data_IF_450883146814
#
_entry.id   IF_450883146814
#
_cell.length_a   1.000
_cell.length_b   1.000
_cell.length_c   1.000
_cell.angle_alpha   90.00
_cell.angle_beta   90.00
_cell.angle_gamma   90.00
#
_symmetry.space_group_name_H-M   'P 1'
#
loop_
_entity.id
_entity.type
_entity.pdbx_description
1 polymer ?
#
# COMPACT_ATOMS: atom_id res chain seq x y z
N UNK A 1 -30.87 40.03 -19.68
CA UNK A 1 -29.09 39.05 -18.66
C UNK A 1 -29.54 37.72 -18.94
N UNK A 2 -28.99 37.21 -19.72
CA UNK A 2 -28.67 36.19 -20.86
C UNK A 2 -28.32 34.82 -19.65
N UNK A 3 -29.61 34.08 -19.51
CA UNK A 3 -29.77 32.40 -19.13
C UNK A 3 -29.57 31.85 -20.35
N UNK A 4 -28.51 31.11 -20.95
CA UNK A 4 -28.52 30.74 -22.34
C UNK A 4 -27.14 29.19 -22.30
N UNK A 5 -27.40 27.82 -22.79
CA UNK A 5 -26.95 26.73 -22.57
C UNK A 5 -26.38 26.09 -21.62
N UNK A 6 -27.45 24.99 -20.92
CA UNK A 6 -27.20 23.65 -20.79
C UNK A 6 -28.08 22.98 -21.40
N UNK A 7 -27.33 22.49 -22.51
CA UNK A 7 -27.83 21.33 -23.43
C UNK A 7 -27.73 20.00 -23.10
N UNK A 8 -28.66 19.06 -23.14
CA UNK A 8 -28.37 17.91 -22.12
C UNK A 8 -27.61 17.29 -23.61
N UNK A 9 -26.62 16.10 -23.22
CA UNK A 9 -26.60 15.42 -23.48
C UNK A 9 -26.38 13.62 -22.88
N UNK A 10 -27.97 13.34 -22.84
CA UNK A 10 -28.13 12.01 -22.25
C UNK A 10 -27.67 11.18 -23.24
N UNK A 11 -26.83 10.53 -23.47
CA UNK A 11 -26.81 9.21 -24.11
C UNK A 11 -27.37 8.12 -23.25
N UNK A 12 -28.51 7.42 -23.68
CA UNK A 12 -28.95 6.62 -23.76
C UNK A 12 -28.07 4.97 -23.67
N UNK A 13 -28.23 4.50 -21.73
CA UNK A 13 -27.57 3.24 -21.85
C UNK A 13 -28.15 2.35 -22.89
N UNK A 14 -27.76 1.82 -24.24
CA UNK A 14 -27.93 0.88 -24.46
C UNK A 14 -27.78 -0.58 -23.81
N UNK A 15 -29.13 -1.37 -23.54
CA UNK A 15 -28.96 -2.35 -22.32
C UNK A 15 -28.90 -3.81 -23.10
N UNK A 16 -27.78 -3.63 -24.18
CA UNK A 16 -27.65 -4.97 -24.91
C UNK A 16 -26.21 -4.98 -24.64
N UNK A 17 -25.47 -5.47 -23.54
CA UNK A 17 -24.26 -6.06 -23.16
C UNK A 17 -24.19 -7.12 -21.83
N UNK A 18 -25.29 -7.42 -21.18
CA UNK A 18 -24.59 -8.01 -19.84
C UNK A 18 -24.30 -9.26 -19.58
N UNK A 19 -23.86 -9.76 -20.49
CA UNK A 19 -23.78 -11.08 -20.46
C UNK A 19 -21.95 -11.68 -20.60
N UNK A 20 -21.19 -10.66 -21.25
CA UNK A 20 -19.96 -10.74 -21.39
C UNK A 20 -19.05 -9.81 -20.10
N UNK A 21 -18.01 -10.58 -19.62
CA UNK A 21 -16.56 -10.17 -18.67
C UNK A 21 -16.84 -10.19 -17.54
N UNK A 22 -16.74 -11.60 -16.99
CA UNK A 22 -16.32 -11.36 -15.46
C UNK A 22 -14.80 -12.05 -15.48
N UNK A 23 -14.46 -11.62 -16.46
CA UNK A 23 -12.62 -11.92 -16.57
C UNK A 23 -12.07 -10.59 -16.91
N UNK A 24 -12.20 -9.83 -17.40
CA UNK A 24 -12.13 -8.76 -17.56
C UNK A 24 -11.48 -7.55 -16.42
N UNK A 25 -10.51 -7.35 -16.71
CA UNK A 25 -9.65 -6.19 -15.88
C UNK A 25 -10.40 -4.89 -16.09
N UNK A 26 -11.47 -4.64 -17.14
CA UNK A 26 -12.06 -3.27 -17.56
C UNK A 26 -12.94 -3.18 -16.51
N UNK A 27 -12.89 -2.01 -16.01
CA UNK A 27 -14.31 -1.14 -15.57
C UNK A 27 -15.42 -1.42 -16.32
N UNK A 28 -16.27 -1.75 -15.81
CA UNK A 28 -17.68 -1.83 -16.20
C UNK A 28 -18.56 -0.41 -16.43
N UNK A 29 -18.05 0.37 -15.33
CA UNK A 29 -18.86 1.89 -15.37
C UNK A 29 -17.47 2.86 -16.20
N UNK A 30 -16.92 2.53 -17.51
CA UNK A 30 -16.46 3.60 -17.61
C UNK A 30 -16.51 3.59 -19.51
N UNK A 31 -16.20 4.69 -20.43
CA UNK A 31 -16.05 4.58 -21.61
C UNK A 31 -15.11 4.00 -22.11
N UNK A 32 -13.93 3.15 -21.57
CA UNK A 32 -12.45 2.58 -21.86
C UNK A 32 -13.72 1.14 -22.55
N UNK A 33 -13.00 0.49 -23.42
CA UNK A 33 -13.53 -0.93 -23.92
C UNK A 33 -12.15 -1.88 -23.21
N UNK A 34 -11.02 -1.39 -23.02
CA UNK A 34 -9.84 -2.33 -22.81
C UNK A 34 -9.11 -1.79 -21.75
N UNK A 35 -8.46 -1.91 -21.10
CA UNK A 35 -7.27 -1.32 -20.10
C UNK A 35 -6.15 -1.29 -21.11
N UNK A 36 -4.89 -1.09 -20.87
CA UNK A 36 -3.87 -0.59 -21.64
C UNK A 36 -2.77 -1.58 -21.34
N UNK A 37 -2.75 -2.83 -20.22
CA UNK A 37 -2.22 -3.69 -20.02
C UNK A 37 -2.51 -5.03 -20.35
N UNK A 38 -3.89 -5.01 -20.82
CA UNK A 38 -4.57 -6.47 -20.99
C UNK A 38 -4.58 -6.53 -22.35
N UNK A 39 -4.22 -6.01 -23.52
CA UNK A 39 -4.17 -6.42 -25.38
C UNK A 39 -3.13 -7.08 -25.05
N UNK A 40 -3.22 -8.43 -26.35
CA UNK A 40 -2.46 -9.57 -26.46
C UNK A 40 -2.74 -9.89 -28.07
N UNK A 41 -2.22 -10.96 -28.25
CA UNK A 41 -2.28 -11.57 -29.52
C UNK A 41 -3.71 -11.73 -29.49
N UNK A 42 -4.86 -12.24 -29.10
CA UNK A 42 -6.70 -12.42 -29.24
C UNK A 42 -7.53 -11.69 -29.72
N UNK A 43 -6.46 -10.47 -29.06
CA UNK A 43 -7.19 -8.91 -29.85
C UNK A 43 -7.02 -8.33 -30.75
N UNK A 44 -6.04 -8.84 -31.75
CA UNK A 44 -5.56 -8.21 -32.90
C UNK A 44 -6.93 -8.19 -34.71
N UNK A 45 -7.11 -7.56 -34.64
CA UNK A 45 -8.51 -6.78 -35.35
C UNK A 45 -9.52 -6.15 -35.28
N UNK A 46 -9.55 -6.51 -33.32
CA UNK A 46 -10.02 -5.97 -32.91
C UNK A 46 -10.46 -4.15 -32.48
N UNK A 47 -11.58 -3.22 -32.85
CA UNK A 47 -11.57 -1.91 -32.43
C UNK A 47 -11.42 -2.15 -30.81
N UNK A 48 -10.71 -0.83 -30.17
CA UNK A 48 -10.41 -0.56 -28.76
C UNK A 48 -10.55 0.63 -28.44
N UNK A 49 -11.41 0.91 -27.82
CA UNK A 49 -11.02 2.46 -26.87
C UNK A 49 -10.13 2.44 -25.85
N UNK A 50 -8.98 3.42 -25.56
CA UNK A 50 -7.98 2.82 -24.39
C UNK A 50 -7.88 4.77 -24.28
N UNK A 51 -7.98 4.96 -22.70
CA UNK A 51 -7.51 6.10 -22.37
C UNK A 51 -6.83 6.06 -21.20
N UNK A 52 -5.87 6.82 -21.41
CA UNK A 52 -4.77 6.96 -20.00
C UNK A 52 -3.66 8.04 -20.30
N UNK A 53 -2.55 7.70 -19.62
CA UNK A 53 -1.49 8.65 -19.78
C UNK A 53 -0.54 8.62 -20.78
N UNK A 54 0.12 9.93 -21.89
CA UNK A 54 1.29 9.65 -22.38
C UNK A 54 2.98 9.73 -21.52
N UNK A 55 3.29 8.32 -21.80
CA UNK A 55 4.42 8.19 -21.06
C UNK A 55 5.52 8.25 -22.14
N UNK A 56 5.79 7.97 -23.54
CA UNK A 56 7.13 7.81 -24.20
C UNK A 56 6.21 8.49 -25.41
N UNK A 57 7.19 9.33 -26.06
CA UNK A 57 6.67 9.52 -27.28
C UNK A 57 7.83 9.48 -28.59
N UNK A 58 7.61 8.81 -29.57
CA UNK A 58 8.84 9.36 -30.71
C UNK A 58 8.28 9.92 -31.76
N UNK A 59 8.34 11.14 -31.90
CA UNK A 59 7.76 12.29 -32.83
C UNK A 59 6.62 12.42 -33.24
N UNK A 60 6.21 11.79 -34.64
CA UNK A 60 5.07 11.68 -34.96
C UNK A 60 4.52 9.95 -35.53
N UNK A 61 5.52 9.00 -34.82
CA UNK A 61 5.57 7.79 -34.82
C UNK A 61 4.72 7.31 -34.36
N UNK A 62 5.21 7.28 -32.87
CA UNK A 62 4.29 6.47 -31.75
C UNK A 62 4.08 7.22 -30.08
N UNK A 63 2.84 7.10 -29.60
CA UNK A 63 3.12 7.18 -28.36
C UNK A 63 2.71 5.56 -27.40
N UNK A 64 3.18 5.71 -26.33
CA UNK A 64 3.26 4.57 -25.28
C UNK A 64 2.61 5.37 -24.39
N UNK A 65 0.97 4.74 -24.58
CA UNK A 65 -0.09 5.20 -23.24
C UNK A 65 0.20 3.96 -22.17
N UNK A 66 0.10 4.84 -20.91
CA UNK A 66 -0.05 3.86 -19.84
C UNK A 66 -1.47 4.46 -19.27
N UNK A 67 -2.29 3.29 -18.88
CA UNK A 67 -2.56 3.47 -17.08
C UNK A 67 -2.56 2.68 -16.29
N UNK A 68 -3.75 2.22 -15.07
CA UNK A 68 -3.37 1.64 -14.08
C UNK A 68 -2.53 0.30 -14.11
N UNK A 69 -3.02 -0.17 -15.06
CA UNK A 69 -2.64 -1.69 -15.27
C UNK A 69 -1.61 -2.50 -16.37
N UNK A 70 -0.78 -1.26 -16.87
CA UNK A 70 0.07 -1.47 -18.04
C UNK A 70 -0.02 -0.58 -19.30
N UNK A 71 0.60 -0.77 -20.14
CA UNK A 71 1.60 0.27 -21.21
C UNK A 71 1.04 -0.42 -22.20
N UNK A 72 0.60 -0.24 -23.62
CA UNK A 72 0.47 -0.05 -24.49
C UNK A 72 0.96 0.84 -25.81
N UNK A 73 1.23 0.24 -27.11
CA UNK A 73 2.22 1.18 -28.50
C UNK A 73 1.03 1.68 -29.20
N UNK A 74 0.34 2.49 -29.19
CA UNK A 74 -0.33 3.62 -30.17
C UNK A 74 0.54 4.05 -31.87
N UNK A 75 0.05 3.24 -32.54
CA UNK A 75 0.90 4.15 -33.62
C UNK A 75 -0.37 5.33 -34.78
N UNK A 76 0.62 5.49 -35.45
CA UNK A 76 -0.51 6.71 -36.28
C UNK A 76 -0.04 6.65 -37.98
N UNK A 77 -0.99 5.57 -38.61
CA UNK A 77 -0.21 5.28 -40.03
C UNK A 77 -1.43 6.47 -41.38
N UNK A 78 -2.40 6.35 -40.71
CA UNK A 78 -3.34 7.16 -41.32
C UNK A 78 -2.80 9.04 -41.36
N UNK A 79 -2.26 9.01 -42.07
CA UNK A 79 -1.60 10.49 -42.02
C UNK A 79 -2.24 12.08 -42.20
N UNK A 80 -2.99 11.80 -43.29
CA UNK A 80 -3.92 12.51 -43.92
C UNK A 80 -5.14 13.24 -42.86
N UNK A 81 -5.74 12.57 -42.14
CA UNK A 81 -7.00 13.08 -41.05
C UNK A 81 -6.47 12.60 -39.60
N UNK A 82 -5.84 12.49 -39.25
CA UNK A 82 -4.90 12.49 -37.76
C UNK A 82 -3.86 13.81 -37.71
N UNK A 83 -4.29 14.74 -37.18
CA UNK A 83 -3.89 16.15 -37.34
C UNK A 83 -2.17 15.65 -36.45
N UNK A 84 -0.97 15.45 -37.39
CA UNK A 84 0.42 15.22 -36.84
C UNK A 84 0.88 16.05 -35.76
N UNK A 85 0.67 17.26 -35.90
CA UNK A 85 1.40 18.67 -35.28
C UNK A 85 0.28 18.62 -33.82
N UNK A 86 -0.63 18.07 -34.06
CA UNK A 86 -1.17 17.65 -32.36
C UNK A 86 -0.51 16.45 -31.84
N UNK A 87 -0.76 15.32 -32.79
CA UNK A 87 0.08 14.54 -31.70
C UNK A 87 1.49 14.84 -31.38
N UNK A 88 2.65 15.74 -32.06
CA UNK A 88 3.48 16.37 -31.49
C UNK A 88 3.76 16.95 -31.02
N UNK A 89 2.54 17.97 -30.35
CA UNK A 89 2.68 19.13 -29.68
C UNK A 89 2.19 18.56 -28.09
N UNK A 90 2.15 16.87 -28.23
CA UNK A 90 1.71 16.37 -26.57
C UNK A 90 2.81 16.46 -26.14
N UNK A 91 2.39 16.80 -24.90
CA UNK A 91 3.11 16.83 -23.70
C UNK A 91 3.29 15.47 -22.89
N UNK A 92 4.34 14.44 -22.04
CA UNK A 92 4.37 13.50 -21.74
C UNK A 92 3.50 13.83 -20.32
N UNK A 93 2.55 12.75 -19.59
CA UNK A 93 1.77 12.47 -19.04
C UNK A 93 0.57 13.39 -19.01
N UNK A 94 -0.10 14.02 -20.48
CA UNK A 94 -0.98 14.29 -20.76
C UNK A 94 -2.14 13.24 -20.96
N UNK A 95 -3.51 13.16 -20.63
CA UNK A 95 -4.19 12.61 -20.71
C UNK A 95 -5.14 12.62 -21.87
N UNK A 96 -5.07 11.26 -22.81
CA UNK A 96 -5.25 11.19 -23.95
C UNK A 96 -6.91 9.82 -24.18
N UNK A 97 -7.63 9.86 -25.30
CA UNK A 97 -8.53 8.57 -25.28
C UNK A 97 -8.35 8.47 -27.08
N UNK A 98 -7.75 7.20 -26.77
CA UNK A 98 -7.49 6.63 -28.39
C UNK A 98 -8.91 6.07 -28.67
N UNK A 99 -9.42 5.72 -29.70
CA UNK A 99 -9.86 4.84 -30.61
C UNK A 99 -8.82 4.09 -31.62
N UNK A 100 -8.74 3.13 -31.53
CA UNK A 100 -8.02 2.47 -32.68
C UNK A 100 -8.25 0.54 -33.27
N UNK A 101 -7.42 0.08 -33.82
CA UNK A 101 -7.51 -1.40 -34.28
C UNK A 101 -6.60 -1.60 -34.03
N UNK A 102 -6.06 -2.79 -33.13
CA UNK A 102 -5.51 -3.74 -32.71
C UNK A 102 -4.73 -4.36 -33.87
N UNK A 103 -3.39 -4.22 -34.15
CA UNK A 103 -3.04 -5.10 -35.08
C UNK A 103 -1.38 -5.98 -34.36
N UNK A 104 -1.02 -6.95 -34.93
CA UNK A 104 0.52 -7.47 -34.85
C UNK A 104 1.32 -6.25 -35.03
N UNK A 105 2.65 -6.26 -34.30
CA UNK A 105 3.71 -5.55 -34.21
C UNK A 105 4.71 -6.65 -35.56
N UNK A 106 5.31 -5.62 -36.39
CA UNK A 106 6.24 -6.35 -37.20
C UNK A 106 6.85 -7.24 -36.41
N UNK A 107 7.73 -8.49 -36.98
CA UNK A 107 8.55 -9.75 -36.26
C UNK A 107 9.75 -8.72 -35.72
N UNK A 108 9.92 -7.87 -36.17
CA UNK A 108 11.75 -7.13 -36.04
C UNK A 108 11.11 -6.08 -34.81
N UNK A 109 10.10 -6.14 -34.76
CA UNK A 109 9.73 -4.86 -33.44
C UNK A 109 9.05 -5.71 -32.27
N UNK A 110 9.19 -6.59 -32.11
CA UNK A 110 8.45 -7.33 -30.86
C UNK A 110 9.34 -7.05 -29.88
N UNK A 111 8.37 -6.80 -28.63
CA UNK A 111 9.08 -6.41 -27.45
C UNK A 111 8.45 -7.09 -26.81
N UNK A 112 9.78 -7.96 -26.46
CA UNK A 112 8.95 -9.63 -25.14
C UNK A 112 9.55 -9.29 -23.59
N UNK A 113 9.90 -8.04 -23.34
CA UNK A 113 9.81 -6.87 -22.04
C UNK A 113 8.62 -6.58 -21.96
N UNK A 114 7.19 -6.24 -22.48
CA UNK A 114 6.24 -5.70 -22.78
C UNK A 114 5.19 -7.19 -22.38
N UNK A 115 4.22 -6.83 -21.52
CA UNK A 115 3.08 -7.62 -22.00
C UNK A 115 2.10 -7.73 -23.27
N UNK A 116 2.49 -6.12 -23.54
CA UNK A 116 1.26 -5.51 -25.08
C UNK A 116 2.78 -6.25 -26.23
N UNK A 117 3.92 -6.37 -26.17
CA UNK A 117 4.92 -5.99 -26.94
C UNK A 117 4.82 -6.99 -28.00
N UNK A 118 3.82 -7.99 -28.52
CA UNK A 118 4.14 -8.53 -29.59
C UNK A 118 2.20 -7.53 -30.54
N UNK A 119 1.97 -6.90 -29.60
CA UNK A 119 0.78 -6.06 -30.71
C UNK A 119 0.75 -4.40 -30.13
N UNK A 120 0.10 -3.55 -31.12
CA UNK A 120 0.48 -2.19 -30.69
C UNK A 120 -1.34 -1.83 -31.37
N UNK A 121 -1.40 -0.64 -31.27
CA UNK A 121 -2.65 0.21 -31.75
C UNK A 121 -2.67 0.92 -32.83
N UNK A 122 -3.56 0.85 -33.86
CA UNK A 122 -3.38 1.70 -34.74
C UNK A 122 -4.50 2.63 -34.36
N UNK A 123 -4.39 4.10 -34.12
CA UNK A 123 -4.73 4.73 -33.84
C UNK A 123 -6.23 5.53 -34.90
N UNK A 124 -7.62 5.49 -34.58
CA UNK A 124 -8.26 6.35 -35.82
C UNK A 124 -8.83 7.36 -35.68
N UNK A 125 -8.83 7.63 -34.21
CA UNK A 125 -9.26 8.53 -33.14
C UNK A 125 -8.50 8.80 -32.30
N UNK A 126 -7.89 10.26 -31.79
CA UNK A 126 -7.16 10.55 -30.96
C UNK A 126 -8.32 12.09 -29.94
N UNK A 127 -8.27 11.81 -28.93
CA UNK A 127 -8.79 12.96 -28.24
C UNK A 127 -8.10 13.49 -26.83
N UNK A 128 -7.53 14.64 -26.37
CA UNK A 128 -6.61 15.51 -25.38
C UNK A 128 -7.77 15.63 -24.30
N UNK A 129 -8.11 14.68 -23.28
CA UNK A 129 -8.82 14.40 -22.30
C UNK A 129 -8.33 16.03 -21.44
N UNK A 130 -6.99 15.93 -20.74
CA UNK A 130 -6.16 16.38 -20.29
C UNK A 130 -4.74 17.24 -20.94
N UNK A 131 -4.49 18.33 -20.99
CA UNK A 131 -2.96 18.87 -21.32
C UNK A 131 -2.21 18.59 -19.82
N UNK A 132 -0.75 18.08 -20.10
CA UNK A 132 -0.02 18.26 -18.77
C UNK A 132 1.41 19.58 -19.67
N UNK A 133 1.75 19.78 -18.18
CA UNK A 133 2.70 20.73 -18.12
C UNK A 133 4.12 20.43 -18.90
N UNK A 134 4.51 21.04 -20.08
CA UNK A 134 6.18 20.59 -20.24
C UNK A 134 7.12 19.57 -19.80
N UNK A 135 6.99 20.58 -18.24
CA UNK A 135 8.25 20.17 -17.36
C UNK A 135 7.57 19.80 -16.09
N UNK A 136 7.30 18.28 -15.74
CA UNK A 136 6.64 17.96 -14.16
C UNK A 136 7.59 17.50 -13.41
N UNK A 137 7.32 18.08 -11.65
CA UNK A 137 8.74 17.51 -10.66
C UNK A 137 8.65 16.52 -10.81
N UNK A 138 7.83 15.24 -10.95
CA UNK A 138 8.04 14.09 -11.54
C UNK A 138 7.63 13.58 -12.11
N UNK A 139 8.59 12.82 -13.46
CA UNK A 139 8.17 12.13 -14.24
C UNK A 139 8.29 10.59 -14.15
N UNK A 140 7.84 9.76 -14.71
CA UNK A 140 7.74 8.67 -14.94
C UNK A 140 9.06 7.51 -15.01
N UNK A 141 9.96 8.60 -15.40
CA UNK A 141 11.83 8.24 -15.54
C UNK A 141 12.69 8.68 -14.35
N UNK A 142 11.94 9.23 -13.43
CA UNK A 142 12.94 10.02 -12.37
C UNK A 142 12.59 9.78 -11.23
N UNK A 143 11.51 8.54 -11.02
CA UNK A 143 10.63 8.21 -9.44
C UNK A 143 11.78 7.49 -8.86
N UNK A 144 12.78 6.73 -9.31
CA UNK A 144 13.77 6.18 -7.96
C UNK A 144 14.73 7.32 -7.56
N UNK A 145 14.77 8.23 -8.60
CA UNK A 145 16.14 9.21 -8.15
C UNK A 145 15.33 10.97 -7.49
N UNK A 146 14.17 10.68 -7.41
CA UNK A 146 13.48 11.92 -6.43
C UNK A 146 13.54 11.80 -4.78
N UNK A 147 14.18 12.92 -4.63
CA UNK A 147 13.75 12.96 -2.87
C UNK A 147 13.22 12.92 -2.02
N UNK A 148 12.83 12.26 -0.95
CA UNK A 148 11.43 12.01 -0.38
C UNK A 148 10.64 13.51 -0.05
N UNK A 149 11.67 14.76 0.41
CA UNK A 149 10.62 15.64 -0.01
C UNK A 149 9.52 16.27 -1.01
N UNK A 150 10.36 15.93 -1.94
CA UNK A 150 9.47 16.46 -3.75
C UNK A 150 8.51 14.91 -3.76
N UNK A 151 8.98 13.72 -3.46
CA UNK A 151 7.51 12.98 -3.11
C UNK A 151 6.27 13.00 -2.77
N UNK A 152 6.64 13.36 -1.62
CA UNK A 152 5.33 14.25 -0.54
C UNK A 152 4.78 15.67 -1.23
N UNK A 153 5.45 16.25 -1.39
CA UNK A 153 5.36 17.59 -1.94
C UNK A 153 4.42 17.36 -3.25
N UNK A 154 4.59 16.23 -4.21
CA UNK A 154 4.01 16.38 -5.39
C UNK A 154 3.32 14.45 -5.58
N UNK A 155 2.60 14.48 -4.07
CA UNK A 155 2.42 12.76 -3.79
C UNK A 155 1.33 11.85 -5.00
N UNK A 156 0.81 13.16 -5.70
CA UNK A 156 -0.34 12.53 -6.61
C UNK A 156 0.46 12.39 -7.91
N UNK A 157 1.47 12.79 -8.25
CA UNK A 157 2.42 12.24 -9.52
C UNK A 157 3.11 10.94 -8.63
N UNK A 158 3.88 10.94 -7.40
CA UNK A 158 4.36 9.90 -7.14
C UNK A 158 3.85 8.67 -7.19
N UNK A 159 2.42 8.65 -6.87
CA UNK A 159 1.36 7.90 -6.57
C UNK A 159 0.51 6.83 -7.98
N UNK A 160 1.71 7.57 -9.28
CA UNK A 160 1.42 6.83 -10.87
C UNK A 160 2.69 5.91 -10.94
N UNK A 161 3.83 5.55 -9.66
CA UNK A 161 4.37 4.84 -9.48
C UNK A 161 4.46 3.09 -9.52
N UNK A 162 4.61 1.92 -9.77
CA UNK A 162 4.20 0.98 -9.82
C UNK A 162 4.40 0.44 -8.51
N UNK A 163 5.52 0.88 -7.86
CA UNK A 163 5.81 0.43 -6.03
C UNK A 163 4.49 1.18 -5.14
N UNK A 164 4.52 2.16 -5.45
CA UNK A 164 3.15 2.75 -4.50
C UNK A 164 2.08 2.07 -4.78
N UNK A 165 1.45 2.16 -6.31
CA UNK A 165 0.26 1.28 -6.91
C UNK A 165 0.00 0.18 -6.23
N UNK A 166 1.06 -0.85 -5.90
CA UNK A 166 0.85 -1.82 -5.42
C UNK A 166 0.64 -1.94 -4.13
N UNK A 167 1.68 -1.39 -3.62
CA UNK A 167 1.31 -1.29 -2.25
C UNK A 167 0.12 -0.86 -1.82
N UNK A 168 -0.39 0.47 -2.10
CA UNK A 168 -1.78 1.17 -1.64
C UNK A 168 -2.65 -0.36 -1.71
N UNK A 169 -2.71 -1.06 -2.98
CA UNK A 169 -3.60 -1.86 -3.62
C UNK A 169 -3.59 -3.42 -2.63
N UNK A 170 -2.49 -4.00 -2.12
CA UNK A 170 -2.22 -5.02 -1.62
C UNK A 170 -2.12 -4.65 0.46
N UNK A 171 -2.13 -3.31 0.48
CA UNK A 171 -3.15 -2.67 1.69
C UNK A 171 -4.53 -3.08 1.81
N UNK A 172 -5.22 -2.35 0.32
CA UNK A 172 -6.63 -2.89 0.36
C UNK A 172 -6.90 -4.01 0.60
N UNK A 173 -5.94 -4.91 -0.35
CA UNK A 173 -6.69 -6.48 -0.58
C UNK A 173 -6.76 -7.22 1.12
N UNK A 174 -5.57 -6.97 1.53
CA UNK A 174 -4.99 -7.23 2.72
C UNK A 174 -6.49 -7.06 3.56
N UNK A 175 -6.49 -5.54 4.20
CA UNK A 175 -7.81 -4.98 4.63
C UNK A 175 -9.28 -5.28 4.48
N UNK A 176 -9.23 -5.91 2.82
CA UNK A 176 -10.73 -6.41 2.87
C UNK A 176 -10.65 -8.13 3.00
N UNK A 177 -9.34 -8.65 3.34
CA UNK A 177 -9.78 -10.03 3.44
C UNK A 177 -9.50 -10.41 4.91
N UNK A 178 -9.37 -9.46 6.05
CA UNK A 178 -9.48 -9.63 6.93
C UNK A 178 -10.78 -8.88 7.52
N UNK A 179 -11.87 -7.80 6.99
CA UNK A 179 -12.99 -7.95 7.09
C UNK A 179 -13.68 -9.21 6.60
N UNK A 180 -12.92 -9.96 5.46
CA UNK A 180 -13.77 -11.43 5.17
C UNK A 180 -13.75 -11.89 6.20
N UNK A 181 -12.31 -12.33 6.55
CA UNK A 181 -12.33 -13.18 8.05
C UNK A 181 -13.00 -13.27 9.07
N UNK A 182 -12.96 -11.81 9.39
CA UNK A 182 -13.43 -11.53 10.75
C UNK A 182 -15.26 -11.58 10.68
N UNK A 183 -15.97 -10.81 9.53
CA UNK A 183 -17.21 -10.55 9.22
C UNK A 183 -17.66 -12.31 8.78
N UNK A 184 -17.27 -12.49 7.63
CA UNK A 184 -18.07 -13.53 6.91
C UNK A 184 -18.00 -14.92 7.79
N UNK A 185 -16.50 -15.26 8.42
CA UNK A 185 -16.12 -16.22 8.55
C UNK A 185 -16.05 -16.64 10.23
N UNK A 186 -16.14 -15.54 10.85
CA UNK A 186 -16.27 -15.68 12.18
C UNK A 186 -17.11 -14.92 13.05
N UNK A 187 -17.95 -14.26 11.98
CA UNK A 187 -19.34 -13.94 12.90
C UNK A 187 -19.05 -12.71 13.65
N UNK A 188 -17.99 -11.48 13.63
CA UNK A 188 -17.83 -10.27 13.93
C UNK A 188 -19.04 -9.45 13.61
N UNK A 189 -18.82 -8.17 14.01
CA UNK A 189 -19.66 -6.93 13.79
C UNK A 189 -18.92 -5.63 13.98
N UNK A 190 -19.04 -5.24 12.39
CA UNK A 190 -17.69 -4.20 11.66
C UNK A 190 -18.56 -3.08 12.85
N UNK A 191 -18.24 -2.04 13.70
CA UNK A 191 -19.15 -0.59 14.46
C UNK A 191 -17.71 -0.28 14.28
N UNK A 192 -18.76 1.29 14.14
CA UNK A 192 -17.57 2.29 14.27
C UNK A 192 -18.16 3.02 15.54
N UNK A 193 -16.82 3.47 15.64
CA UNK A 193 -16.60 4.09 16.94
C UNK A 193 -16.50 5.48 17.16
N UNK A 194 -17.22 6.34 18.08
CA UNK A 194 -16.06 8.02 18.27
C UNK A 194 -14.83 8.10 18.03
N UNK A 195 -14.55 9.40 17.13
CA UNK A 195 -13.21 9.81 17.42
C UNK A 195 -13.09 11.10 18.02
N UNK A 196 -13.80 11.75 18.16
CA UNK A 196 -13.97 12.96 19.42
C UNK A 196 -14.22 12.20 20.13
N UNK A 197 -13.55 12.38 21.49
CA UNK A 197 -13.73 11.60 22.70
C UNK A 197 -13.59 12.82 24.07
N UNK A 198 -13.45 12.47 25.23
CA UNK A 198 -13.34 12.82 26.29
C UNK A 198 -11.64 12.94 26.59
N UNK A 199 -10.75 13.68 26.91
CA UNK A 199 -9.32 12.46 27.01
C UNK A 199 -9.36 11.26 28.18
N UNK A 200 -8.74 10.18 27.91
CA UNK A 200 -8.36 9.76 28.40
C UNK A 200 -7.13 9.59 29.54
N UNK A 201 -6.97 9.28 31.13
CA UNK A 201 -5.90 9.66 32.00
C UNK A 201 -5.37 8.35 31.52
N UNK A 202 -3.17 8.68 31.36
CA UNK A 202 -2.47 7.61 30.73
C UNK A 202 -2.69 7.22 29.39
N UNK A 203 -1.63 6.48 29.00
CA UNK A 203 -1.30 6.78 27.34
C UNK A 203 -0.57 7.39 26.84
N UNK A 204 -0.30 7.74 25.29
CA UNK A 204 0.04 8.43 25.06
C UNK A 204 -0.54 10.47 25.11
N UNK A 205 0.35 11.62 24.66
CA UNK A 205 0.22 12.57 24.27
C UNK A 205 -1.27 12.76 23.34
N UNK A 206 -2.14 13.27 23.76
CA UNK A 206 -3.31 13.89 22.49
C UNK A 206 -3.83 15.16 22.05
N UNK A 207 -4.25 14.47 20.77
CA UNK A 207 -4.63 16.32 19.68
C UNK A 207 -6.05 16.68 20.39
N UNK A 208 -6.08 18.04 20.85
CA UNK A 208 -6.67 18.35 21.15
C UNK A 208 -7.70 18.64 19.84
N UNK A 209 -9.41 19.07 20.25
CA UNK A 209 -9.86 19.82 19.13
C UNK A 209 -10.82 20.38 20.14
N UNK A 210 -10.77 21.83 19.66
CA UNK A 210 -11.74 23.24 20.48
C UNK A 210 -12.80 22.56 19.95
N UNK A 211 -13.85 22.53 20.72
CA UNK A 211 -15.76 23.37 20.43
C UNK A 211 -15.71 24.55 20.18
N UNK A 212 -17.01 24.89 19.77
CA UNK A 212 -17.46 26.04 19.85
C UNK A 212 -18.07 26.74 21.22
N UNK A 213 -17.75 25.94 22.10
CA UNK A 213 -18.34 26.25 23.62
C UNK A 213 -17.01 26.85 24.18
N UNK A 214 -16.78 28.16 25.23
CA UNK A 214 -15.93 28.46 25.69
C UNK A 214 -15.18 27.12 26.58
N UNK A 215 -13.92 27.02 27.16
CA UNK A 215 -13.32 26.08 27.79
C UNK A 215 -13.51 24.71 27.61
N UNK A 216 -14.32 24.28 26.66
CA UNK A 216 -14.37 22.67 26.23
C UNK A 216 -13.36 22.27 25.26
N UNK A 217 -13.00 21.18 25.03
CA UNK A 217 -12.40 20.29 23.76
C UNK A 217 -13.10 18.57 23.99
N UNK A 218 -12.54 18.53 22.99
CA UNK A 218 -12.47 17.40 22.24
C UNK A 218 -11.22 16.76 22.64
N UNK A 219 -10.76 15.57 22.85
CA UNK A 219 -9.47 14.60 22.09
C UNK A 219 -9.49 13.39 21.26
N UNK A 220 -8.78 13.50 20.50
CA UNK A 220 -8.95 12.77 19.68
C UNK A 220 -8.27 11.28 19.74
N UNK A 221 -8.94 10.31 19.76
CA UNK A 221 -8.73 8.56 20.20
C UNK A 221 -7.33 8.19 19.78
N UNK A 222 -6.62 7.91 20.78
CA UNK A 222 -5.41 6.79 20.40
C UNK A 222 -5.95 5.62 20.52
N UNK A 223 -6.84 4.29 20.66
CA UNK A 223 -7.56 3.96 20.03
C UNK A 223 -8.80 3.50 20.67
N UNK A 224 -10.14 2.60 20.28
CA UNK A 224 -11.40 2.73 20.68
C UNK A 224 -11.55 1.97 21.87
N UNK A 225 -10.21 1.61 22.52
CA UNK A 225 -10.14 0.83 23.93
C UNK A 225 -11.79 1.39 24.72
N UNK A 226 -11.97 2.30 24.86
CA UNK A 226 -12.89 2.58 25.69
C UNK A 226 -14.63 2.07 25.18
N UNK A 227 -14.92 1.95 23.78
CA UNK A 227 -15.80 1.73 23.18
C UNK A 227 -16.22 0.51 23.06
N UNK A 228 -14.67 -0.51 22.69
CA UNK A 228 -15.16 -1.78 22.76
C UNK A 228 -15.17 -2.63 23.58
N UNK A 229 -14.96 -2.14 25.02
CA UNK A 229 -14.84 -2.56 26.12
C UNK A 229 -16.76 -2.51 26.32
N UNK A 230 -17.31 -0.76 26.05
CA UNK A 230 -18.76 -0.93 25.97
C UNK A 230 -19.49 -1.49 25.24
N UNK A 231 -19.26 -2.21 24.23
CA UNK A 231 -19.95 -3.00 23.30
C UNK A 231 -19.68 -4.39 23.80
N UNK A 232 -18.87 -4.96 24.45
CA UNK A 232 -18.48 -6.00 25.58
C UNK A 232 -20.15 -6.01 26.14
N UNK A 233 -19.88 -5.15 26.84
CA UNK A 233 -20.99 -5.21 27.80
C UNK A 233 -22.37 -5.13 27.22
N UNK A 234 -22.20 -4.26 26.11
CA UNK A 234 -23.76 -3.70 25.45
C UNK A 234 -23.91 -5.14 24.19
N UNK A 235 -23.31 -6.08 24.76
CA UNK A 235 -24.15 -7.71 24.02
C UNK A 235 -23.59 -7.71 22.64
N UNK A 236 -22.33 -7.31 22.31
CA UNK A 236 -21.56 -7.38 21.57
C UNK A 236 -20.84 -8.37 21.84
N UNK A 237 -20.89 -10.00 21.12
CA UNK A 237 -20.24 -11.10 21.44
C UNK A 237 -18.49 -10.65 20.92
N UNK A 238 -18.80 -10.64 19.45
CA UNK A 238 -17.52 -10.21 18.60
C UNK A 238 -17.46 -8.88 17.76
N UNK A 239 -16.53 -7.94 18.21
CA UNK A 239 -16.24 -6.82 17.43
C UNK A 239 -15.37 -6.70 16.99
N UNK A 240 -15.12 -6.02 15.55
CA UNK A 240 -13.88 -5.27 14.85
C UNK A 240 -14.12 -3.78 14.41
N UNK A 241 -12.51 -3.39 14.60
CA UNK A 241 -13.05 -1.86 13.65
C UNK A 241 -11.41 -1.57 12.66
N UNK A 242 -11.75 -1.33 11.57
CA UNK A 242 -10.51 -0.85 11.22
C UNK A 242 -10.67 0.98 11.55
N UNK A 243 -9.88 1.34 12.88
CA UNK A 243 -10.15 2.56 13.41
C UNK A 243 -9.05 3.19 12.82
N UNK A 244 -9.21 4.90 12.85
CA UNK A 244 -8.10 6.10 12.82
C UNK A 244 -7.67 6.06 13.76
N UNK A 245 -6.28 6.21 14.25
CA UNK A 245 -5.89 6.16 15.81
C UNK A 245 -4.76 7.33 15.82
N UNK A 246 -4.84 8.72 16.97
CA UNK A 246 -3.89 9.17 16.59
C UNK A 246 -3.34 9.78 18.03
N UNK A 247 -1.56 9.96 17.72
CA UNK A 247 -0.56 10.20 18.78
C UNK A 247 -0.03 11.31 18.78
N UNK A 248 -0.32 12.40 19.83
CA UNK A 248 0.47 13.48 19.74
C UNK A 248 2.13 12.98 20.22
N UNK A 249 2.78 12.36 19.27
CA UNK A 249 4.18 11.84 19.87
C UNK A 249 5.27 12.46 18.38
N UNK A 250 6.58 12.26 19.03
CA UNK A 250 7.57 12.47 18.12
C UNK A 250 7.58 11.42 16.77
N UNK A 251 7.38 11.83 15.65
CA UNK A 251 7.62 11.03 14.60
C UNK A 251 9.07 9.81 14.77
N UNK A 252 8.76 8.93 14.39
CA UNK A 252 9.81 7.42 13.49
C UNK A 252 9.62 6.92 12.72
N UNK A 253 10.59 6.60 12.64
CA UNK A 253 10.73 5.94 10.37
C UNK A 253 9.24 5.29 10.53
N UNK A 254 8.95 4.25 12.03
CA UNK A 254 7.93 3.64 11.96
C UNK A 254 6.72 3.92 12.47
N UNK A 255 6.21 5.51 13.07
CA UNK A 255 5.14 6.14 13.46
C UNK A 255 4.78 7.04 13.10
N UNK A 256 3.65 7.31 12.61
CA UNK A 256 2.70 8.60 12.03
C UNK A 256 2.07 8.73 13.16
N UNK A 257 1.47 10.13 13.20
CA UNK A 257 0.61 10.92 14.35
C UNK A 257 -0.75 10.08 13.95
N UNK A 258 -0.94 9.98 13.07
CA UNK A 258 -2.40 9.40 12.37
C UNK A 258 -2.30 7.78 11.83
N UNK A 259 -2.77 7.16 12.28
CA UNK A 259 -2.37 5.86 11.64
C UNK A 259 -3.77 4.85 11.66
N UNK A 260 -4.04 3.62 11.66
CA UNK A 260 -4.84 3.13 11.19
C UNK A 260 -4.58 1.49 11.99
N UNK A 261 -5.40 1.21 13.09
CA UNK A 261 -4.87 -0.15 13.55
C UNK A 261 -7.07 -0.79 13.42
N UNK A 262 -6.51 -2.12 13.26
CA UNK A 262 -7.58 -3.60 13.37
C UNK A 262 -8.14 -3.50 14.67
N UNK A 263 -8.77 -3.10 15.29
CA UNK A 263 -9.24 -3.27 16.30
C UNK A 263 -10.04 -4.56 16.66
N UNK A 264 -9.91 -5.21 17.79
CA UNK A 264 -10.85 -6.22 17.54
C UNK A 264 -10.48 -7.07 19.33
N UNK A 265 -12.74 -7.27 19.39
CA UNK A 265 -12.70 -7.51 20.91
C UNK A 265 -13.61 -8.51 20.75
N UNK A 266 -13.13 -9.48 21.86
CA UNK A 266 -14.25 -10.41 21.86
C UNK A 266 -14.89 -10.52 23.15
N UNK A 267 -16.11 -11.51 23.92
CA UNK A 267 -15.98 -11.97 24.87
C UNK A 267 -16.52 -13.37 25.46
N UNK A 268 -16.54 -13.66 26.59
CA UNK A 268 -15.95 -15.41 27.17
C UNK A 268 -14.88 -15.66 26.15
N UNK A 269 -13.36 -15.64 26.34
CA UNK A 269 -12.40 -15.90 25.93
C UNK A 269 -11.68 -16.03 26.32
N UNK A 270 -10.41 -16.58 25.97
CA UNK A 270 -9.06 -17.11 26.92
C UNK A 270 -8.13 -15.78 25.38
N UNK A 271 -7.07 -15.66 26.36
CA UNK A 271 -6.26 -14.99 25.55
C UNK A 271 -5.34 -15.77 24.84
N UNK A 272 -5.41 -16.84 24.71
CA UNK A 272 -4.67 -18.25 23.96
C UNK A 272 -5.71 -18.61 22.57
N UNK A 273 -7.07 -18.20 22.99
CA UNK A 273 -8.16 -18.20 21.94
C UNK A 273 -7.56 -16.98 21.29
N UNK A 274 -7.87 -15.71 21.84
CA UNK A 274 -7.51 -14.27 21.08
C UNK A 274 -6.22 -14.59 19.86
N UNK A 275 -5.34 -15.11 20.37
CA UNK A 275 -3.77 -15.59 19.65
C UNK A 275 -4.38 -16.35 18.78
N UNK A 276 -4.89 -17.45 18.90
CA UNK A 276 -5.02 -18.30 18.00
C UNK A 276 -6.32 -17.92 16.62
N UNK A 277 -6.85 -16.90 17.36
CA UNK A 277 -7.99 -16.15 16.01
C UNK A 277 -7.05 -15.20 15.28
N UNK A 278 -5.74 -14.67 16.10
CA UNK A 278 -5.04 -13.45 15.30
C UNK A 278 -4.40 -14.29 14.31
N UNK A 279 -3.17 -15.64 14.19
CA UNK A 279 -2.76 -16.14 13.70
C UNK A 279 -3.25 -16.48 12.39
N UNK A 280 -4.63 -17.27 12.82
CA UNK A 280 -5.16 -17.59 11.19
C UNK A 280 -6.33 -16.23 10.68
N UNK A 281 -6.12 -15.44 11.47
CA UNK A 281 -6.93 -13.76 10.59
C UNK A 281 -5.09 -13.34 9.79
N UNK A 282 -4.06 -13.21 10.73
CA UNK A 282 -2.52 -13.11 9.39
C UNK A 282 -2.88 -14.02 8.19
N UNK A 283 -2.63 -15.28 9.00
CA UNK A 283 -2.64 -16.26 7.37
C UNK A 283 -3.85 -16.41 6.54
N UNK A 284 -4.91 -16.23 6.88
CA UNK A 284 -6.27 -15.64 5.69
C UNK A 284 -5.58 -14.15 4.73
N UNK A 285 -4.94 -13.66 5.77
CA UNK A 285 -5.16 -12.20 4.68
C UNK A 285 -3.60 -11.78 4.13
N UNK A 286 -2.65 -12.61 4.11
CA UNK A 286 -1.35 -12.81 3.57
C UNK A 286 -1.58 -12.63 2.83
N UNK A 287 -0.99 -11.87 2.05
CA UNK A 287 -0.61 -11.79 0.45
C UNK A 287 0.29 -12.75 -0.22
N UNK A 288 -0.33 -13.55 -1.18
CA UNK A 288 0.35 -14.67 -1.64
C UNK A 288 1.87 -14.34 -2.17
N UNK A 289 1.90 -13.33 -2.72
CA UNK A 289 3.17 -13.11 -3.68
C UNK A 289 4.30 -13.10 -2.15
N UNK A 290 3.73 -12.75 -1.10
CA UNK A 290 4.71 -13.01 -0.07
C UNK A 290 5.32 -14.30 0.32
N UNK A 291 5.12 -15.30 -0.19
CA UNK A 291 5.31 -16.93 0.41
C UNK A 291 4.11 -17.13 0.83
N UNK A 292 4.03 -18.53 1.85
CA UNK A 292 3.58 -18.96 2.88
C UNK A 292 3.91 -18.59 4.37
N UNK A 293 2.83 -18.72 5.45
CA UNK A 293 3.07 -18.57 7.00
C UNK A 293 2.78 -19.84 7.50
N UNK A 294 4.10 -20.18 8.35
CA UNK A 294 3.72 -21.42 9.33
C UNK A 294 2.79 -21.09 10.34
N UNK A 295 1.89 -21.96 10.90
CA UNK A 295 1.30 -21.55 12.02
C UNK A 295 1.32 -23.47 12.96
N UNK A 296 1.26 -23.24 13.90
CA UNK A 296 0.75 -21.49 15.06
C UNK A 296 1.96 -21.12 15.03
N UNK A 297 2.04 -19.97 15.29
CA UNK A 297 3.25 -18.78 15.60
C UNK A 297 4.08 -19.32 17.11
N UNK A 298 5.06 -18.84 16.86
CA UNK A 298 6.11 -19.22 18.08
C UNK A 298 6.04 -18.42 19.31
N UNK A 299 5.14 -19.50 20.07
CA UNK A 299 5.41 -18.30 21.32
C UNK A 299 7.04 -18.08 22.15
N UNK A 300 7.10 -16.61 22.76
CA UNK A 300 8.06 -16.42 23.53
C UNK A 300 7.63 -16.12 24.77
N UNK A 301 8.30 -16.47 25.75
CA UNK A 301 8.06 -15.40 27.40
C UNK A 301 8.35 -14.11 27.21
N UNK A 302 7.97 -13.28 27.73
CA UNK A 302 8.79 -11.60 28.35
C UNK A 302 10.06 -11.93 28.51
N UNK A 303 10.71 -13.08 29.75
CA UNK A 303 11.49 -13.26 30.61
C UNK A 303 12.48 -13.53 28.84
N UNK A 304 12.01 -14.53 28.36
CA UNK A 304 13.17 -15.41 27.30
C UNK A 304 13.61 -14.18 26.29
N UNK A 305 12.61 -13.27 26.05
CA UNK A 305 12.54 -12.29 24.68
C UNK A 305 13.61 -11.74 25.24
N UNK A 306 13.57 -10.71 26.47
CA UNK A 306 14.40 -9.82 26.96
C UNK A 306 16.32 -10.57 27.00
N UNK A 307 15.82 -11.98 27.89
CA UNK A 307 17.22 -12.31 28.21
C UNK A 307 17.93 -13.01 27.19
N UNK A 308 17.16 -13.27 25.87
CA UNK A 308 18.03 -13.64 25.18
C UNK A 308 18.26 -12.94 23.71
N UNK A 309 17.71 -12.11 23.39
CA UNK A 309 17.68 -10.83 22.81
C UNK A 309 17.17 -9.36 23.10
N UNK A 310 17.23 -8.55 24.04
CA UNK A 310 17.81 -7.81 24.78
C UNK A 310 16.66 -6.99 24.97
N UNK A 311 15.38 -7.38 23.75
CA UNK A 311 14.58 -6.76 23.33
C UNK A 311 12.71 -7.67 23.12
N UNK A 312 12.07 -6.84 23.30
CA UNK A 312 10.44 -7.73 23.40
C UNK A 312 9.76 -7.63 22.59
N UNK A 313 10.76 -7.52 21.14
CA UNK A 313 9.97 -7.32 19.38
C UNK A 313 11.41 -8.18 18.98
N UNK A 314 11.82 -9.28 19.17
CA UNK A 314 13.31 -9.86 18.68
C UNK A 314 12.67 -10.04 17.27
N UNK A 315 14.35 -10.25 16.68
CA UNK A 315 13.90 -10.73 14.93
C UNK A 315 14.54 -11.87 14.76
N UNK A 316 13.81 -12.94 14.71
CA UNK A 316 13.99 -14.44 15.03
C UNK A 316 14.85 -15.19 13.59
N UNK A 317 14.79 -14.14 12.95
CA UNK A 317 15.54 -14.71 11.87
C UNK A 317 16.81 -14.94 11.65
N UNK A 318 17.40 -14.09 13.00
CA UNK A 318 19.18 -13.99 12.97
C UNK A 318 19.36 -15.56 14.07
N UNK A 319 20.01 -16.29 14.25
CA UNK A 319 19.88 -17.00 15.04
C UNK A 319 20.93 -17.23 16.82
N UNK A 320 21.25 -15.74 16.18
CA UNK A 320 22.62 -14.94 17.16
C UNK A 320 21.29 -14.91 18.71
N UNK A 321 22.21 -15.22 19.54
CA UNK A 321 21.28 -14.80 21.10
C UNK A 321 22.45 -14.61 21.82
N UNK A 322 21.93 -13.45 23.07
CA UNK A 322 22.38 -13.20 24.03
C UNK A 322 22.77 -14.04 25.11
N UNK A 323 24.24 -14.66 25.41
CA UNK A 323 24.30 -15.48 26.57
C UNK A 323 24.81 -14.69 27.84
N UNK A 324 24.68 -15.33 28.74
CA UNK A 324 24.70 -14.61 29.96
C UNK A 324 25.94 -15.37 30.59
N UNK A 325 27.28 -14.18 30.81
CA UNK A 325 28.42 -15.04 31.31
C UNK A 325 28.81 -13.73 32.17
N UNK A 326 27.73 -13.51 33.23
CA UNK A 326 28.20 -13.10 34.48
C UNK A 326 28.98 -13.37 35.42
N UNK A 327 28.62 -15.18 35.45
CA UNK A 327 29.20 -15.84 36.49
C UNK A 327 30.84 -16.14 35.88
N UNK A 328 31.20 -16.04 34.85
CA UNK A 328 32.36 -16.97 34.08
C UNK A 328 33.10 -14.93 33.94
N UNK A 329 32.74 -13.90 34.27
CA UNK A 329 32.92 -12.64 34.54
C UNK A 329 33.45 -12.04 36.57
N UNK A 330 32.98 -12.76 37.17
CA UNK A 330 33.32 -12.42 38.71
C UNK A 330 34.94 -12.25 38.72
N UNK A 331 35.54 -13.21 38.55
CA UNK A 331 36.80 -13.11 38.62
C UNK A 331 37.59 -12.72 37.85
N UNK A 332 37.40 -11.96 36.96
CA UNK A 332 38.01 -11.98 35.49
C UNK A 332 39.03 -10.23 35.59
N UNK A 333 38.93 -9.39 36.60
CA UNK A 333 39.45 -8.40 37.18
C UNK A 333 38.93 -7.33 36.42
N UNK A 334 37.81 -7.37 35.35
CA UNK A 334 37.60 -6.77 34.22
C UNK A 334 36.65 -5.61 35.08
N UNK A 335 36.82 -4.16 34.65
CA UNK A 335 36.10 -2.82 35.15
C UNK A 335 34.76 -3.31 34.92
N UNK A 336 34.63 -3.95 34.13
CA UNK A 336 32.88 -4.18 33.65
C UNK A 336 32.50 -5.40 34.45
N UNK A 337 32.78 -5.72 35.09
CA UNK A 337 32.27 -7.09 35.87
C UNK A 337 32.32 -6.53 37.51
N UNK A 338 32.93 -5.66 37.67
CA UNK A 338 32.88 -4.94 39.09
C UNK A 338 31.49 -4.39 39.61
N UNK A 339 30.32 -3.48 38.65
CA UNK A 339 29.52 -3.67 38.67
C UNK A 339 28.27 -4.59 38.86
N UNK A 340 28.53 -5.95 37.67
CA UNK A 340 27.76 -6.48 38.09
C UNK A 340 27.92 -7.19 39.15
N UNK A 341 28.83 -7.61 40.04
CA UNK A 341 29.36 -7.61 40.99
C UNK A 341 28.71 -7.16 42.29
N UNK A 342 28.46 -5.42 42.29
CA UNK A 342 27.92 -5.13 43.58
C UNK A 342 26.46 -4.91 43.33
N UNK A 343 25.94 -4.89 42.04
CA UNK A 343 24.29 -5.04 41.83
C UNK A 343 24.04 -6.52 41.35
N UNK A 344 22.67 -7.00 42.01
CA UNK A 344 22.62 -8.31 41.25
C UNK A 344 21.34 -8.13 40.38
N UNK A 345 20.66 -6.92 40.08
CA UNK A 345 20.09 -6.76 38.92
C UNK A 345 20.63 -6.42 37.94
N UNK A 346 21.93 -6.44 37.88
CA UNK A 346 23.24 -6.31 36.78
C UNK A 346 23.52 -7.50 36.17
N UNK A 347 23.00 -7.72 34.57
CA UNK A 347 23.65 -9.23 33.73
C UNK A 347 24.64 -8.53 33.63
N UNK A 348 25.82 -9.62 33.04
CA UNK A 348 27.10 -9.37 32.02
C UNK A 348 26.37 -10.38 30.64
N UNK A 349 26.42 -10.07 29.20
CA UNK A 349 25.63 -11.04 28.61
C UNK A 349 26.72 -10.42 27.39
N UNK A 350 27.32 -11.76 26.47
CA UNK A 350 28.06 -11.44 25.07
C UNK A 350 26.68 -11.78 24.07
N UNK A 351 27.27 -11.78 22.88
CA UNK A 351 26.50 -11.88 21.57
C UNK A 351 28.50 -13.17 20.99
N UNK A 352 28.02 -13.98 20.23
CA UNK A 352 28.73 -14.79 18.94
C UNK A 352 28.04 -14.15 17.63
N UNK A 353 28.81 -13.58 17.37
CA UNK A 353 28.63 -13.22 15.85
C UNK A 353 29.48 -14.41 15.08
N UNK A 354 29.39 -15.34 14.69
CA UNK A 354 29.33 -16.69 13.91
C UNK A 354 30.26 -15.40 12.34
N UNK A 355 31.74 -15.96 12.32
CA UNK A 355 32.45 -15.62 11.03
C UNK A 355 33.04 -13.90 11.05
N UNK A 356 32.85 -13.74 12.81
CA UNK A 356 32.92 -12.22 12.85
C UNK A 356 34.46 -12.05 13.20
N UNK A 357 35.44 -12.60 13.22
CA UNK A 357 36.73 -12.83 13.31
C UNK A 357 37.57 -11.91 11.98
N UNK A 358 36.85 -12.14 10.58
CA UNK A 358 36.46 -11.20 9.13
C UNK A 358 36.62 -9.98 9.31
N UNK A 359 35.84 -9.49 10.30
CA UNK A 359 35.60 -7.79 10.23
C UNK A 359 36.57 -7.67 11.13
N UNK A 360 36.90 -7.77 12.00
CA UNK A 360 38.20 -7.28 13.16
C UNK A 360 39.19 -7.00 12.32
N UNK A 361 39.75 -5.89 12.28
CA UNK A 361 41.39 -5.54 11.66
C UNK A 361 41.69 -5.60 13.15
N UNK A 362 42.53 -6.29 13.46
CA UNK A 362 43.84 -7.03 14.09
C UNK A 362 44.61 -5.75 14.20
N UNK A 363 44.88 -4.53 14.49
CA UNK A 363 45.88 -3.85 14.46
C UNK A 363 47.07 -4.10 15.41
N UNK A 364 47.62 -4.76 14.83
CA UNK A 364 48.82 -5.28 15.58
C UNK A 364 49.79 -4.57 16.41
#
# INVERSE_FOLDING_TARGET
>A
MNLHHFRSYIHKPCLVNLCRRLSSCVNNFTWRTHTCGELNLSHVGQEVTLCGWTTFQRCDKFVILRDAYGHTQIIFNDFENLNKKFVSSLSLESVIQIKGIVKKRPPREINKKLSTGEIEVEATNIELVNSSIPKLPITSKDQEKINEVTNYKYRYLSLRAPKLQKNLRTRSEVLMKMRDFLHNKNGFVDIETPTLLKKTPGGAKEFIVPTKFPGKFYSLTQSPQQFKQLLMIGLFDRYFQIARCYRNEGTKADRQPEFTQVDIELSFTTAKDIQNLIEQLIKYSWPTEKGEIKTPFQCLKYEDAMRYYGTDKPDLRYEMKLQDVTDELKDSGLKIAAQSNTDSDVISSCIVIPNGTKFIKIVM
#
